data_IF_431558141739
#
_entry.id   IF_431558141739
#
_cell.length_a   1.000
_cell.length_b   1.000
_cell.length_c   1.000
_cell.angle_alpha   90.00
_cell.angle_beta   90.00
_cell.angle_gamma   90.00
#
_symmetry.space_group_name_H-M   'P 1'
#
loop_
_entity.id
_entity.type
_entity.pdbx_description
1 polymer ?
#
# COMPACT_ATOMS: atom_id res chain seq x y z
N UNK A 1 6.15 6.60 -5.91
CA UNK A 1 6.15 7.15 -7.26
C UNK A 1 6.80 5.85 -7.81
N UNK A 2 7.83 5.12 -7.67
CA UNK A 2 8.29 3.69 -7.70
C UNK A 2 7.39 2.73 -7.71
N UNK A 3 6.26 2.63 -6.75
CA UNK A 3 5.63 1.51 -7.46
C UNK A 3 4.71 1.53 -8.56
N UNK A 4 4.23 2.52 -8.48
CA UNK A 4 3.40 3.36 -9.86
C UNK A 4 4.11 2.77 -11.17
N UNK A 5 5.11 3.44 -11.19
CA UNK A 5 6.28 3.87 -12.49
C UNK A 5 6.44 2.33 -12.71
N UNK A 6 6.87 1.30 -12.01
CA UNK A 6 7.66 -0.13 -11.95
C UNK A 6 6.15 -0.65 -12.52
N UNK A 7 4.83 -0.84 -11.97
CA UNK A 7 3.72 -1.71 -12.22
C UNK A 7 3.29 -0.94 -13.97
N UNK A 8 3.73 0.15 -13.97
CA UNK A 8 2.92 0.38 -15.30
C UNK A 8 4.00 -0.06 -16.72
N UNK A 9 5.44 0.71 -16.06
CA UNK A 9 6.64 0.54 -17.54
C UNK A 9 7.13 -1.58 -17.21
N UNK A 10 7.22 -1.58 -16.31
CA UNK A 10 7.56 -3.15 -16.14
C UNK A 10 7.12 -4.31 -16.15
N UNK A 11 5.71 -4.38 -15.44
CA UNK A 11 4.86 -5.23 -15.03
C UNK A 11 3.35 -5.66 -15.68
N UNK A 12 3.77 -4.91 -17.40
CA UNK A 12 2.25 -4.51 -18.03
C UNK A 12 1.23 -4.03 -17.29
N UNK A 13 1.06 -3.50 -16.27
CA UNK A 13 -0.46 -3.32 -15.82
C UNK A 13 -0.72 -2.21 -16.58
N UNK A 14 -2.00 -2.11 -17.12
CA UNK A 14 -2.64 -0.67 -17.94
C UNK A 14 -3.46 -0.07 -17.39
N UNK A 15 -3.52 -0.32 -15.87
CA UNK A 15 -4.60 0.92 -15.37
C UNK A 15 -4.23 0.52 -13.52
N UNK A 16 -4.13 1.85 -12.69
CA UNK A 16 -3.62 1.70 -11.50
C UNK A 16 -5.05 2.76 -11.47
N UNK A 17 -5.89 2.30 -10.76
CA UNK A 17 -7.14 3.30 -9.66
C UNK A 17 -6.36 2.98 -8.46
N UNK A 18 -6.61 4.66 -7.50
CA UNK A 18 -6.25 4.51 -5.79
C UNK A 18 -8.15 5.07 -6.14
N UNK A 19 -8.34 4.36 -4.52
CA UNK A 19 -9.76 5.26 -3.83
C UNK A 19 -9.41 5.12 -2.05
N UNK A 20 -9.61 6.25 -1.73
CA UNK A 20 -9.44 7.02 -0.42
C UNK A 20 -10.85 7.25 0.23
N UNK A 21 -10.67 7.86 1.26
CA UNK A 21 -12.00 8.14 2.27
C UNK A 21 -11.56 9.90 1.99
N UNK A 22 -12.40 10.52 1.95
CA UNK A 22 -11.81 12.09 1.79
C UNK A 22 -11.81 12.77 3.21
N UNK A 23 -12.42 12.02 3.61
CA UNK A 23 -12.29 12.62 5.54
C UNK A 23 -11.13 12.15 6.59
N UNK A 24 -10.06 10.94 5.57
CA UNK A 24 -9.15 10.82 6.34
C UNK A 24 -8.09 11.47 4.98
N UNK A 25 -7.20 12.50 6.13
CA UNK A 25 -6.21 13.05 4.77
C UNK A 25 -4.79 12.53 4.69
N UNK A 26 -4.84 11.13 5.72
CA UNK A 26 -3.76 10.80 5.90
C UNK A 26 -3.17 9.32 4.45
N UNK A 27 -4.94 8.58 4.48
CA UNK A 27 -4.66 7.80 2.83
C UNK A 27 -4.45 8.47 1.90
N UNK A 28 -4.94 10.12 1.17
CA UNK A 28 -4.89 10.49 0.25
C UNK A 28 -3.26 10.89 -0.29
N UNK A 29 -2.89 11.00 0.98
CA UNK A 29 -1.18 11.17 1.39
C UNK A 29 -0.19 10.35 0.41
N UNK A 30 -0.85 9.01 1.02
CA UNK A 30 0.14 7.69 0.02
C UNK A 30 -0.31 7.78 -1.37
N UNK A 31 -1.31 7.87 -2.16
CA UNK A 31 -1.27 8.50 -3.45
C UNK A 31 -0.61 9.66 -4.05
N UNK A 32 -0.30 10.47 -3.65
CA UNK A 32 0.52 11.75 -3.76
C UNK A 32 2.14 10.96 -3.73
N UNK A 33 2.49 10.29 -2.19
CA UNK A 33 3.79 9.41 -2.16
C UNK A 33 4.26 8.86 -3.63
N UNK A 34 2.65 7.95 -4.05
CA UNK A 34 2.52 6.70 -5.07
C UNK A 34 2.56 7.35 -6.08
N UNK A 35 3.37 8.42 -6.47
CA UNK A 35 3.41 9.81 -7.91
C UNK A 35 2.07 10.09 -8.01
N UNK A 36 1.35 10.39 -7.88
CA UNK A 36 -0.14 10.30 -8.74
C UNK A 36 -0.15 11.91 -8.40
N UNK A 37 -1.00 12.45 -9.48
CA UNK A 37 -1.31 13.76 -8.90
C UNK A 37 -2.55 14.22 -9.32
N UNK A 38 -3.31 15.22 -7.92
CA UNK A 38 -4.35 14.65 -8.13
C UNK A 38 -5.39 16.20 -9.33
N UNK A 39 -5.72 15.60 -10.18
CA UNK A 39 -6.13 16.38 -11.41
C UNK A 39 -7.12 17.22 -11.34
N UNK A 40 -8.42 16.58 -10.99
CA UNK A 40 -9.64 16.94 -10.32
C UNK A 40 -10.17 16.27 -9.46
N UNK A 41 -11.39 16.69 -8.57
CA UNK A 41 -12.52 15.91 -8.21
C UNK A 41 -13.55 15.72 -8.57
N UNK A 42 -14.04 14.61 -9.12
CA UNK A 42 -14.96 13.45 -9.96
C UNK A 42 -16.15 14.73 -8.96
N UNK A 43 -16.93 15.38 -9.08
CA UNK A 43 -17.91 15.71 -8.05
C UNK A 43 -19.51 14.80 -8.16
N UNK A 44 -19.36 13.88 -9.20
CA UNK A 44 -20.76 12.68 -9.57
C UNK A 44 -20.17 11.41 -10.47
N UNK A 45 -19.65 10.62 -10.08
CA UNK A 45 -20.05 9.60 -11.11
C UNK A 45 -21.27 8.82 -11.36
N UNK A 46 -21.58 9.12 -12.93
CA UNK A 46 -22.71 8.75 -13.23
C UNK A 46 -23.00 7.28 -13.39
N UNK A 47 -23.89 7.03 -12.15
CA UNK A 47 -24.17 5.64 -11.93
C UNK A 47 -26.08 5.64 -12.35
N UNK A 48 -25.92 4.59 -13.40
CA UNK A 48 -27.16 4.10 -13.84
C UNK A 48 -28.39 3.78 -12.56
N UNK A 49 -29.51 4.67 -12.59
CA UNK A 49 -30.44 4.27 -11.29
C UNK A 49 -31.26 3.87 -10.89
N UNK A 50 -31.13 2.82 -11.94
CA UNK A 50 -32.10 1.69 -12.34
C UNK A 50 -31.74 0.47 -12.57
N UNK A 51 -30.30 0.34 -12.51
CA UNK A 51 -29.58 -0.84 -12.41
C UNK A 51 -27.97 -1.15 -11.67
N UNK A 52 -28.28 -0.11 -10.73
CA UNK A 52 -26.85 0.20 -9.87
C UNK A 52 -25.58 0.18 -10.80
N UNK A 53 -25.62 -0.16 -11.99
CA UNK A 53 -24.11 -0.32 -12.79
C UNK A 53 -23.89 0.67 -13.12
N UNK A 54 -22.65 0.64 -13.32
CA UNK A 54 -21.14 1.43 -14.07
C UNK A 54 -20.58 1.12 -14.92
N UNK A 55 -20.78 1.49 -16.22
CA UNK A 55 -20.38 1.49 -17.76
C UNK A 55 -18.94 2.43 -17.91
N UNK A 56 -18.04 2.00 -17.75
CA UNK A 56 -16.79 2.95 -18.11
C UNK A 56 -16.55 1.58 -18.95
N UNK A 57 -15.75 2.10 -20.53
CA UNK A 57 -15.02 1.70 -21.48
C UNK A 57 -13.77 1.67 -21.61
N UNK A 58 -13.07 0.14 -20.93
CA UNK A 58 -11.84 -0.23 -21.49
C UNK A 58 -11.67 -0.37 -22.55
N UNK A 59 -10.62 0.45 -23.28
CA UNK A 59 -10.65 -0.77 -24.72
C UNK A 59 -9.35 -1.37 -24.52
N UNK A 60 -8.79 -2.68 -24.37
CA UNK A 60 -7.64 -3.50 -24.06
C UNK A 60 -7.10 -4.13 -25.48
N UNK A 61 -6.53 -4.13 -26.11
CA UNK A 61 -5.58 -4.23 -27.19
C UNK A 61 -5.45 -5.93 -26.65
N UNK A 62 -5.47 -6.82 -27.07
CA UNK A 62 -4.88 -8.28 -26.25
C UNK A 62 -3.82 -8.51 -27.28
N UNK A 63 -2.62 -8.80 -26.60
CA UNK A 63 -1.82 -9.96 -27.28
C UNK A 63 -2.21 -11.32 -26.81
N UNK A 64 -1.81 -12.19 -27.86
CA UNK A 64 -2.55 -14.04 -27.80
C UNK A 64 -2.03 -14.40 -26.32
N UNK A 65 -2.21 -14.25 -25.32
CA UNK A 65 -1.71 -14.31 -23.83
C UNK A 65 -3.13 -14.34 -23.04
N UNK A 66 -4.01 -14.84 -22.99
CA UNK A 66 -4.79 -14.82 -22.65
C UNK A 66 -4.99 -13.45 -21.19
N UNK A 67 -5.61 -12.63 -20.91
CA UNK A 67 -5.39 -11.81 -20.11
C UNK A 67 -5.88 -12.05 -18.60
N UNK A 68 -5.10 -12.64 -17.85
CA UNK A 68 -5.72 -13.07 -16.46
C UNK A 68 -6.03 -11.54 -15.74
N UNK A 69 -6.65 -11.03 -15.26
CA UNK A 69 -7.73 -9.98 -14.82
C UNK A 69 -7.28 -9.93 -13.13
N UNK A 70 -6.22 -9.79 -12.95
CA UNK A 70 -5.73 -9.41 -11.19
C UNK A 70 -6.32 -7.94 -10.81
N UNK A 71 -6.91 -8.13 -9.91
CA UNK A 71 -6.79 -6.84 -9.27
C UNK A 71 -6.14 -6.83 -7.80
N UNK A 72 -5.48 -5.95 -7.91
CA UNK A 72 -4.40 -5.85 -6.26
C UNK A 72 -4.69 -4.57 -6.09
N UNK A 73 -5.45 -4.76 -4.43
CA UNK A 73 -5.56 -3.55 -3.25
C UNK A 73 -4.15 -3.46 -2.68
N UNK A 74 -3.84 -2.37 -2.78
CA UNK A 74 -3.51 -1.63 -1.25
C UNK A 74 -3.79 -1.17 -0.53
N UNK A 75 -3.66 -1.38 0.96
CA UNK A 75 -3.88 -0.59 1.85
C UNK A 75 -3.00 -0.47 2.73
N UNK A 76 -2.70 0.92 2.90
CA UNK A 76 -2.15 1.21 4.42
C UNK A 76 -2.65 0.51 5.91
N UNK A 77 -1.07 0.50 6.54
CA UNK A 77 -1.63 0.05 7.99
C UNK A 77 -2.68 0.95 8.53
N UNK A 78 -3.50 0.57 9.67
CA UNK A 78 -4.13 1.66 9.96
C UNK A 78 -3.20 2.75 11.58
N UNK A 79 -3.91 3.98 11.67
CA UNK A 79 -2.71 4.80 12.57
C UNK A 79 -2.15 4.19 13.96
N UNK A 80 -0.91 4.60 13.63
CA UNK A 80 0.13 3.85 14.57
C UNK A 80 0.61 5.09 15.26
N UNK A 81 1.25 4.81 16.68
CA UNK A 81 2.09 6.54 16.98
C UNK A 81 2.56 7.11 16.34
N UNK A 82 2.70 8.60 16.13
CA UNK A 82 3.50 9.81 14.96
C UNK A 82 3.94 10.16 15.51
N UNK A 83 4.44 9.82 17.46
CA UNK A 83 5.32 10.77 18.03
C UNK A 83 6.86 9.85 17.89
N UNK A 84 6.61 9.19 17.55
CA UNK A 84 8.10 8.03 16.62
C UNK A 84 8.32 8.39 15.73
N UNK A 85 9.60 7.99 15.46
CA UNK A 85 9.90 7.28 13.57
C UNK A 85 9.77 6.00 13.26
N UNK A 86 8.90 6.01 12.35
CA UNK A 86 8.56 4.90 11.56
C UNK A 86 9.47 3.93 11.70
N UNK A 87 9.20 3.52 9.73
CA UNK A 87 10.04 2.37 9.33
C UNK A 87 10.08 0.86 10.29
N UNK A 88 11.02 0.53 10.80
CA UNK A 88 10.80 -1.20 10.88
C UNK A 88 10.64 -1.02 12.80
N UNK A 89 10.16 -0.03 12.89
CA UNK A 89 9.24 0.62 14.57
C UNK A 89 8.34 -0.66 14.81
N UNK A 90 8.54 -1.14 15.85
CA UNK A 90 7.77 -2.48 16.92
C UNK A 90 6.62 -1.43 17.09
N UNK A 91 6.09 -0.23 16.15
CA UNK A 91 4.58 0.42 16.90
C UNK A 91 3.65 -0.26 16.38
N UNK A 92 2.59 -0.95 17.13
CA UNK A 92 1.21 -1.19 17.54
C UNK A 92 0.40 -0.32 16.66
N UNK A 93 -0.62 -0.66 16.35
CA UNK A 93 -2.23 0.24 16.12
C UNK A 93 -2.29 0.97 17.77
N UNK A 94 -2.70 2.06 17.07
CA UNK A 94 -3.64 3.00 18.43
C UNK A 94 -5.32 2.54 18.33
N UNK A 95 -5.98 3.41 19.20
CA UNK A 95 -7.21 2.30 19.26
C UNK A 95 -7.92 3.07 17.75
N UNK A 96 -7.33 4.19 17.32
CA UNK A 96 -8.37 4.93 16.14
C UNK A 96 -7.70 3.89 15.02
N UNK A 97 -6.34 3.64 14.92
CA UNK A 97 -5.86 2.33 14.01
C UNK A 97 -6.53 1.24 13.76
N UNK A 98 -6.77 0.75 14.92
CA UNK A 98 -7.68 -0.54 15.24
C UNK A 98 -8.94 -0.33 14.63
N UNK A 99 -9.76 0.32 14.75
CA UNK A 99 -10.72 1.25 14.33
C UNK A 99 -11.08 1.43 12.38
N UNK A 100 -10.18 2.39 11.91
CA UNK A 100 -10.04 2.08 10.77
C UNK A 100 -9.78 0.75 10.00
N UNK A 101 -9.33 -0.03 10.67
CA UNK A 101 -9.24 -1.00 9.97
C UNK A 101 -9.99 -2.28 10.00
N UNK A 102 -10.71 -2.00 11.41
CA UNK A 102 -12.12 -2.44 11.41
C UNK A 102 -13.44 -1.81 10.23
N UNK A 103 -13.15 -0.65 10.06
CA UNK A 103 -14.15 -0.30 9.25
C UNK A 103 -13.40 -0.60 7.92
N UNK A 104 -12.18 -0.63 7.19
CA UNK A 104 -12.00 -1.04 6.05
C UNK A 104 -12.58 -2.47 5.90
N UNK A 105 -12.22 -3.18 6.93
CA UNK A 105 -12.23 -4.92 6.43
C UNK A 105 -14.48 -5.05 6.54
N UNK A 106 -14.82 -3.86 7.20
CA UNK A 106 -16.17 -4.02 7.09
C UNK A 106 -16.75 -3.25 5.72
N UNK A 107 -16.24 -2.54 5.07
CA UNK A 107 -16.55 -1.73 3.87
C UNK A 107 -16.12 -2.71 3.10
N UNK A 108 -14.99 -3.33 2.87
CA UNK A 108 -14.92 -4.74 2.07
C UNK A 108 -15.48 -5.88 1.87
N UNK A 109 -16.08 -6.16 3.02
CA UNK A 109 -16.75 -7.00 2.98
C UNK A 109 -18.47 -6.91 2.21
N UNK A 110 -18.76 -5.48 3.08
CA UNK A 110 -19.75 -5.15 2.28
C UNK A 110 -20.32 -4.96 1.19
N UNK A 111 -18.93 -4.74 0.10
CA UNK A 111 -19.05 -4.82 -1.41
C UNK A 111 -18.24 -5.96 -1.86
N UNK A 112 -18.29 -7.59 -0.85
CA UNK A 112 -17.79 -8.48 -1.54
C UNK A 112 -17.59 -8.74 -2.76
N UNK A 113 -18.77 -8.22 -3.63
CA UNK A 113 -19.13 -8.92 -5.23
C UNK A 113 -17.82 -8.22 -6.03
N UNK A 114 -17.71 -6.88 -5.57
CA UNK A 114 -16.70 -5.71 -5.85
C UNK A 114 -14.73 -6.12 -5.86
N UNK A 115 -15.12 -6.56 -4.24
CA UNK A 115 -13.52 -6.41 -4.32
C UNK A 115 -13.13 -8.07 -3.89
N UNK A 116 -13.70 -8.99 -4.46
CA UNK A 116 -13.46 -10.38 -3.94
C UNK A 116 -12.35 -10.39 -3.92
N UNK A 117 -11.66 -10.54 -2.42
CA UNK A 117 -10.58 -10.91 -2.06
C UNK A 117 -10.15 -12.28 -1.70
N UNK A 118 -9.01 -13.08 -2.43
CA UNK A 118 -8.97 -14.33 -2.42
C UNK A 118 -7.44 -14.28 -1.82
N UNK A 119 -7.00 -13.32 -1.27
CA UNK A 119 -5.72 -12.95 -0.80
C UNK A 119 -5.45 -12.52 -0.24
N UNK A 120 -4.45 -12.24 0.96
CA UNK A 120 -4.17 -10.86 1.97
C UNK A 120 -2.33 -11.26 1.70
N UNK A 121 -2.05 -10.68 1.20
CA UNK A 121 -0.37 -10.16 1.62
C UNK A 121 0.05 -8.69 2.39
N UNK A 122 1.11 -9.06 3.87
CA UNK A 122 1.28 -8.09 4.40
C UNK A 122 2.96 -8.22 4.95
N UNK A 123 3.46 -6.78 5.20
CA UNK A 123 4.49 -7.02 6.13
C UNK A 123 4.65 -7.60 7.48
N UNK A 124 5.22 -8.28 7.77
CA UNK A 124 5.27 -8.52 9.28
C UNK A 124 6.06 -7.60 10.32
N UNK A 125 5.81 -6.23 9.99
CA UNK A 125 6.21 -5.01 10.41
C UNK A 125 4.51 -4.82 11.57
N UNK A 126 4.55 -4.78 12.73
CA UNK A 126 3.65 -5.19 13.94
C UNK A 126 2.16 -4.54 13.23
N UNK A 127 2.08 -2.96 12.77
CA UNK A 127 1.24 -2.14 12.61
C UNK A 127 0.10 -2.75 11.31
N UNK A 128 1.19 -3.31 10.09
CA UNK A 128 0.82 -3.75 9.22
C UNK A 128 0.44 -5.05 9.17
N UNK A 129 0.80 -5.60 10.13
CA UNK A 129 0.38 -6.97 10.62
C UNK A 129 -1.18 -7.10 11.53
N UNK A 130 -1.10 -5.96 12.07
CA UNK A 130 -2.21 -6.08 12.90
C UNK A 130 -3.23 -5.47 12.41
N UNK A 131 -3.18 -4.81 10.85
CA UNK A 131 -4.27 -4.27 9.83
C UNK A 131 -4.86 -5.33 9.25
N UNK A 132 -3.32 -5.93 8.79
CA UNK A 132 -4.08 -7.74 8.40
C UNK A 132 -4.59 -8.30 8.48
N UNK A 133 -4.42 -8.66 9.79
CA UNK A 133 -5.17 -10.00 10.77
C UNK A 133 -6.85 -9.53 11.10
N UNK A 134 -7.14 -8.29 11.39
CA UNK A 134 -8.23 -7.77 11.36
C UNK A 134 -9.27 -7.81 10.20
N UNK A 135 -8.46 -7.58 8.99
CA UNK A 135 -9.62 -7.48 7.86
C UNK A 135 -9.46 -9.34 7.69
N UNK A 136 -8.30 -9.99 7.58
CA UNK A 136 -8.43 -11.46 7.62
C UNK A 136 -9.00 -12.12 8.04
N UNK A 137 -9.17 -11.96 9.65
CA UNK A 137 -10.21 -12.91 10.19
C UNK A 137 -11.98 -11.93 9.91
N UNK A 138 -12.37 -10.83 9.80
CA UNK A 138 -13.87 -10.95 8.87
C UNK A 138 -13.57 -11.10 8.03
N UNK A 139 -12.64 -11.25 6.78
CA UNK A 139 -13.24 -11.69 5.56
C UNK A 139 -12.95 -13.14 5.50
N UNK A 140 -12.55 -14.37 6.50
CA UNK A 140 -12.10 -15.95 6.50
C UNK A 140 -10.84 -16.07 5.31
N UNK A 141 -9.66 -14.97 5.10
CA UNK A 141 -9.00 -14.99 4.33
C UNK A 141 -7.49 -14.91 4.88
N UNK A 142 -6.66 -16.07 4.36
CA UNK A 142 -5.38 -16.68 5.25
C UNK A 142 -4.56 -15.38 4.91
N UNK A 143 -3.71 -14.37 5.83
CA UNK A 143 -2.35 -13.51 5.72
C UNK A 143 -1.14 -14.41 5.20
N UNK A 144 -1.00 -13.80 3.98
CA UNK A 144 0.52 -14.59 3.80
C UNK A 144 1.95 -13.33 3.68
N UNK A 145 2.60 -13.74 4.75
CA UNK A 145 3.62 -12.38 5.43
C UNK A 145 4.96 -12.62 4.67
N UNK A 146 5.49 -11.18 4.38
CA UNK A 146 6.60 -11.34 3.15
C UNK A 146 7.26 -9.94 3.33
N UNK A 147 8.27 -9.96 4.22
CA UNK A 147 9.73 -9.10 4.45
C UNK A 147 10.00 -8.35 3.49
N UNK A 148 9.97 -8.92 2.34
CA UNK A 148 10.00 -7.27 1.18
C UNK A 148 9.28 -6.67 0.91
N UNK A 149 7.93 -6.97 1.20
CA UNK A 149 7.10 -5.43 1.57
C UNK A 149 7.04 -4.58 3.18
N UNK A 150 7.74 -5.05 3.39
CA UNK A 150 8.36 -3.54 4.94
C UNK A 150 8.21 -2.42 4.29
N UNK A 151 8.20 -1.72 4.94
CA UNK A 151 8.43 0.11 4.72
C UNK A 151 9.75 0.30 4.67
N UNK A 152 10.35 1.31 4.66
CA UNK A 152 12.16 1.89 4.35
C UNK A 152 12.62 1.38 5.70
N UNK A 153 13.81 0.44 6.15
CA UNK A 153 14.51 0.65 6.62
C UNK A 153 15.57 1.76 6.96
N UNK A 154 14.80 2.65 7.74
CA UNK A 154 15.32 3.97 8.66
C UNK A 154 16.62 3.42 9.96
N UNK A 155 17.22 2.02 10.06
CA UNK A 155 18.14 2.06 10.46
C UNK A 155 18.18 2.21 12.18
N UNK A 156 19.04 2.94 12.53
CA UNK A 156 19.14 3.74 13.85
C UNK A 156 17.49 4.68 14.47
N UNK A 157 17.09 5.22 12.90
CA UNK A 157 16.20 6.19 13.50
C UNK A 157 14.70 5.31 13.90
N UNK A 158 14.84 3.94 13.58
CA UNK A 158 13.38 3.34 13.86
C UNK A 158 12.99 3.58 15.51
N UNK A 159 11.99 3.64 15.73
CA UNK A 159 11.10 3.70 16.86
C UNK A 159 11.72 4.73 17.99
N UNK A 160 12.62 5.60 17.34
CA UNK A 160 12.97 6.59 18.22
C UNK A 160 12.03 8.12 18.17
N UNK A 161 11.98 8.32 19.20
CA UNK A 161 10.91 9.63 19.73
C UNK A 161 11.72 10.15 18.62
N UNK A 162 10.80 11.80 18.07
CA UNK A 162 10.77 12.08 16.34
C UNK A 162 11.99 13.81 17.22
N UNK A 163 11.46 13.78 18.08
CA UNK A 163 12.62 14.74 19.18
C UNK A 163 14.22 14.43 19.48
N UNK A 164 14.24 13.34 19.69
CA UNK A 164 15.36 12.66 20.28
C UNK A 164 16.24 11.96 18.52
N UNK A 165 15.13 11.71 17.61
CA UNK A 165 15.88 11.26 16.55
C UNK A 165 16.05 12.76 15.50
N UNK A 166 15.84 13.85 15.96
CA UNK A 166 16.11 14.91 15.16
C UNK A 166 17.34 15.73 15.52
N UNK A 167 17.76 15.87 17.12
CA UNK A 167 18.48 15.80 17.86
C UNK A 167 20.39 15.26 17.81
N UNK A 168 19.80 14.05 17.31
CA UNK A 168 20.79 13.24 17.23
C UNK A 168 21.19 12.97 15.58
N UNK A 169 20.29 13.00 14.63
CA UNK A 169 20.32 12.75 13.32
C UNK A 169 19.29 14.34 12.61
N UNK A 170 19.95 15.41 12.88
CA UNK A 170 19.66 16.72 12.53
C UNK A 170 19.18 16.20 10.87
N UNK A 171 17.97 16.98 10.47
CA UNK A 171 17.81 16.95 9.05
C UNK A 171 17.61 15.35 8.41
N UNK A 172 17.72 14.26 8.85
CA UNK A 172 18.07 13.16 8.25
C UNK A 172 16.51 12.34 7.93
N UNK A 173 16.07 13.01 6.66
CA UNK A 173 14.86 12.37 5.92
C UNK A 173 15.13 11.79 4.66
N UNK A 174 14.42 10.69 4.51
CA UNK A 174 14.22 10.25 3.37
C UNK A 174 13.99 10.98 1.67
N UNK A 175 13.19 11.93 1.91
CA UNK A 175 13.18 13.12 0.66
C UNK A 175 14.74 13.57 0.63
N UNK A 176 15.54 13.42 1.55
CA UNK A 176 17.15 14.33 1.59
C UNK A 176 17.86 13.06 1.33
N UNK A 177 17.82 11.96 0.96
CA UNK A 177 19.25 11.81 0.74
C UNK A 177 19.05 11.32 -0.63
N UNK A 178 20.35 11.06 -0.99
CA UNK A 178 21.02 10.45 -2.51
C UNK A 178 20.82 9.16 -3.05
N UNK A 179 20.47 9.31 -4.05
CA UNK A 179 19.94 7.30 -4.13
C UNK A 179 20.46 6.18 -3.83
N UNK A 180 21.96 6.68 -3.66
CA UNK A 180 23.16 5.40 -2.65
C UNK A 180 23.41 5.91 -1.58
N UNK A 181 22.97 7.19 -0.84
CA UNK A 181 23.29 7.77 0.69
C UNK A 181 22.14 6.74 1.19
N UNK A 182 22.75 5.78 2.41
CA UNK A 182 22.25 5.04 3.77
C UNK A 182 21.99 5.69 4.74
N UNK A 183 20.24 5.46 5.59
CA UNK A 183 20.18 5.71 6.84
C UNK A 183 21.48 4.81 7.39
N UNK A 184 21.85 5.11 8.76
CA UNK A 184 22.71 4.52 9.48
C UNK A 184 21.82 3.20 10.18
N UNK A 185 23.00 2.55 9.69
CA UNK A 185 22.29 0.74 9.62
C UNK A 185 20.89 0.63 9.21
N UNK A 186 20.56 1.38 8.21
CA UNK A 186 19.65 1.01 7.09
C UNK A 186 19.53 1.17 5.81
N UNK A 187 18.84 0.81 4.80
CA UNK A 187 18.82 1.12 3.30
C UNK A 187 18.66 2.34 2.49
N UNK A 188 19.53 2.81 1.58
CA UNK A 188 19.14 3.73 0.62
C UNK A 188 18.27 3.66 -0.22
N UNK A 189 17.68 4.93 -0.94
CA UNK A 189 16.42 4.79 -1.96
C UNK A 189 17.08 3.62 -2.70
N UNK A 190 18.29 3.38 -3.11
CA UNK A 190 18.36 2.62 -4.23
C UNK A 190 17.77 0.65 -3.69
N UNK A 191 18.59 0.63 -2.91
CA UNK A 191 17.97 -0.71 -1.62
C UNK A 191 16.68 -0.51 -1.73
N UNK A 192 16.04 -0.22 -0.86
CA UNK A 192 14.38 -0.06 -1.39
C UNK A 192 13.69 -0.32 -2.26
N UNK A 193 14.37 0.63 -3.30
CA UNK A 193 13.96 0.64 -4.99
C UNK A 193 13.85 -0.95 -5.19
N UNK A 194 15.14 -1.39 -5.42
CA UNK A 194 15.25 -2.81 -6.03
C UNK A 194 15.03 -4.04 -4.71
N UNK A 195 14.46 -3.80 -3.66
CA UNK A 195 13.86 -5.02 -2.78
C UNK A 195 12.29 -4.49 -2.95
N UNK A 196 11.62 -3.55 -3.29
CA UNK A 196 10.19 -3.41 -3.37
C UNK A 196 10.06 -3.91 -4.68
N UNK A 197 11.11 -3.63 -5.82
CA UNK A 197 10.84 -4.08 -7.15
C UNK A 197 10.26 -5.59 -7.52
N UNK A 198 11.57 -6.59 -6.86
CA UNK A 198 11.97 -7.84 -6.40
C UNK A 198 10.82 -8.23 -5.43
N UNK A 199 9.92 -7.88 -4.99
CA UNK A 199 9.30 -7.97 -4.37
C UNK A 199 7.87 -8.30 -4.70
N UNK A 200 7.22 -7.17 -6.21
CA UNK A 200 6.43 -7.32 -6.69
C UNK A 200 6.44 -8.47 -7.93
N UNK A 201 7.82 -8.68 -8.57
CA UNK A 201 8.10 -9.77 -9.52
C UNK A 201 7.70 -10.87 -8.90
N UNK A 202 7.97 -11.34 -8.00
CA UNK A 202 7.93 -12.16 -6.82
C UNK A 202 6.48 -12.67 -7.05
N UNK A 203 5.47 -11.48 -6.49
CA UNK A 203 4.22 -11.62 -5.91
C UNK A 203 3.20 -11.91 -7.40
N UNK A 204 4.20 -11.17 -8.72
CA UNK A 204 3.20 -11.18 -9.65
C UNK A 204 3.57 -12.87 -10.56
N UNK A 205 4.75 -13.43 -10.08
CA UNK A 205 4.81 -14.91 -10.64
C UNK A 205 3.90 -16.14 -9.83
N UNK A 206 3.75 -15.65 -9.01
CA UNK A 206 2.69 -16.26 -7.51
C UNK A 206 1.35 -16.32 -8.43
N UNK A 207 1.01 -15.09 -8.80
CA UNK A 207 -0.40 -14.80 -8.80
C UNK A 207 -0.63 -15.70 -10.35
N UNK A 208 0.33 -15.87 -11.60
CA UNK A 208 0.03 -16.65 -12.43
C UNK A 208 -0.22 -18.05 -12.54
N UNK A 209 -0.10 -18.24 -11.38
CA UNK A 209 -0.69 -19.91 -11.05
C UNK A 209 -1.83 -19.86 -9.80
N UNK A 210 -2.22 -18.49 -10.04
CA UNK A 210 -3.82 -18.45 -9.17
C UNK A 210 -4.87 -18.09 -10.06
N UNK A 211 -5.61 -19.49 -10.37
CA UNK A 211 -6.85 -19.62 -11.35
C UNK A 211 -7.90 -20.19 -10.18
#
# INVERSE_FOLDING_TARGET
RAVIEYLLKECDFYLVEARHISENPASGRVMEKAGMHKDAVLRDRRINKHTGERNDAIYLFNDKRGIVKVKIYIARHGQDDDSVRGGWSDCSLTDLGVKQSVDLADEILSKSDEYNIGMIVSSDIIRAKQTALIISEKLSVPVKYDMDFREVNNGDLAGLDNHIAEEKYPNLYWRKLDWEEHYHHGESPKEFYERISNAWDNLRKTLIDYD
#
